data_IF_069877532739
#
_entry.id   IF_069877532739
#
_cell.length_a   1.000
_cell.length_b   1.000
_cell.length_c   1.000
_cell.angle_alpha   90.00
_cell.angle_beta   90.00
_cell.angle_gamma   90.00
#
_symmetry.space_group_name_H-M   'P 1'
#
loop_
_entity.id
_entity.type
_entity.pdbx_description
1 polymer ?
#
# COMPACT_ATOMS: atom_id res chain seq x y z
N UNK A 1 15.69 11.93 -70.40
CA UNK A 1 14.90 12.20 -69.27
C UNK A 1 14.67 10.78 -68.26
N UNK A 2 15.64 11.04 -67.68
CA UNK A 2 15.26 9.69 -66.80
C UNK A 2 14.90 10.26 -65.36
N UNK A 3 14.18 9.26 -64.89
CA UNK A 3 13.07 9.74 -63.32
C UNK A 3 13.60 9.09 -62.98
N UNK A 4 14.31 9.37 -61.63
CA UNK A 4 14.99 9.02 -60.52
C UNK A 4 13.38 8.31 -59.63
N UNK A 5 13.66 7.24 -59.57
CA UNK A 5 12.77 6.77 -58.28
C UNK A 5 13.76 6.90 -56.68
N UNK A 6 12.63 7.92 -56.26
CA UNK A 6 13.32 7.63 -54.69
C UNK A 6 12.65 6.08 -53.86
N UNK A 7 13.81 5.50 -53.27
CA UNK A 7 13.54 4.25 -52.59
C UNK A 7 12.88 5.26 -51.08
N UNK A 8 11.67 4.35 -50.25
CA UNK A 8 11.23 5.07 -49.30
C UNK A 8 12.34 4.37 -47.93
N UNK A 9 12.68 5.30 -46.47
CA UNK A 9 13.42 5.19 -45.71
C UNK A 9 12.94 3.83 -44.46
N UNK A 10 13.62 3.26 -43.74
CA UNK A 10 13.13 2.37 -43.37
C UNK A 10 12.70 3.23 -41.83
N UNK A 11 10.93 2.86 -41.88
CA UNK A 11 10.54 2.90 -40.68
C UNK A 11 10.97 2.05 -39.69
N UNK A 12 12.04 2.89 -38.73
CA UNK A 12 12.72 2.10 -37.34
C UNK A 12 11.11 1.79 -36.46
N UNK A 13 10.23 0.53 -36.40
CA UNK A 13 9.93 0.47 -35.35
C UNK A 13 10.59 0.54 -33.75
N UNK A 14 10.94 1.31 -33.00
CA UNK A 14 11.02 1.59 -31.81
C UNK A 14 10.30 0.37 -30.67
N UNK A 15 10.91 -0.48 -30.21
CA UNK A 15 9.48 -1.43 -29.81
C UNK A 15 8.99 -0.01 -28.69
N UNK A 16 7.68 -0.56 -28.17
CA UNK A 16 6.87 0.37 -26.78
C UNK A 16 7.42 -0.53 -25.70
N UNK A 17 8.50 0.13 -25.52
CA UNK A 17 9.28 -0.07 -23.96
C UNK A 17 8.00 -0.40 -23.17
N UNK A 18 7.54 -1.47 -22.47
CA UNK A 18 6.80 -1.77 -21.69
C UNK A 18 6.89 -1.14 -20.15
N UNK A 19 6.41 0.12 -19.88
CA UNK A 19 6.71 0.64 -18.82
C UNK A 19 5.96 0.20 -17.89
N UNK A 20 7.34 -0.72 -17.12
CA UNK A 20 7.21 -1.32 -16.08
C UNK A 20 6.51 -0.71 -15.00
N UNK A 21 5.42 -0.79 -14.88
CA UNK A 21 4.74 -0.27 -13.41
C UNK A 21 5.60 -0.28 -12.10
N UNK A 22 6.65 0.48 -11.75
CA UNK A 22 7.39 0.59 -10.92
C UNK A 22 6.36 0.20 -9.81
N UNK A 23 6.89 -0.53 -8.89
CA UNK A 23 6.42 -0.37 -7.71
C UNK A 23 6.08 0.85 -6.98
N UNK A 24 5.36 1.47 -6.68
CA UNK A 24 5.10 2.71 -6.07
C UNK A 24 6.15 2.88 -4.76
N UNK A 25 7.40 3.15 -5.10
CA UNK A 25 8.38 3.41 -3.95
C UNK A 25 7.90 4.55 -3.30
N UNK A 26 7.76 4.61 -1.91
CA UNK A 26 7.51 6.10 -0.85
C UNK A 26 8.62 7.26 -1.60
N UNK A 27 8.18 8.54 -1.58
CA UNK A 27 8.44 9.49 -2.00
C UNK A 27 9.62 10.21 -0.72
N UNK A 28 10.08 10.63 -1.03
CA UNK A 28 11.40 11.31 0.36
C UNK A 28 10.36 11.80 1.40
N UNK A 29 9.77 12.60 0.92
CA UNK A 29 9.01 13.37 2.06
C UNK A 29 8.12 12.61 2.60
N UNK A 30 7.56 10.89 2.08
CA UNK A 30 7.00 10.05 3.08
C UNK A 30 8.05 9.44 4.06
N UNK A 31 8.86 9.31 3.30
CA UNK A 31 10.28 8.84 4.27
C UNK A 31 10.44 9.14 5.48
N UNK A 32 10.52 10.82 5.31
CA UNK A 32 10.71 10.98 6.29
C UNK A 32 9.53 11.20 7.46
N UNK A 33 8.65 11.52 7.32
CA UNK A 33 7.80 10.76 8.30
C UNK A 33 7.16 9.54 8.63
N UNK A 34 8.14 8.51 8.51
CA UNK A 34 8.22 7.24 8.99
C UNK A 34 9.37 6.82 9.71
N UNK A 35 10.34 8.08 9.83
CA UNK A 35 11.47 7.98 10.80
C UNK A 35 10.89 8.00 12.25
N UNK A 36 11.94 7.68 13.42
CA UNK A 36 11.22 8.39 15.06
C UNK A 36 11.37 9.86 15.24
N UNK A 37 10.93 9.65 15.75
CA UNK A 37 11.48 11.25 15.98
C UNK A 37 12.94 11.65 16.59
N UNK A 38 13.52 12.04 16.81
CA UNK A 38 15.05 12.30 17.02
C UNK A 38 15.52 13.72 17.36
N UNK A 39 15.28 13.52 19.27
CA UNK A 39 15.74 14.68 20.33
C UNK A 39 17.34 15.32 19.55
N UNK A 40 18.10 14.37 19.03
CA UNK A 40 19.59 15.24 18.87
C UNK A 40 20.19 15.15 19.99
N UNK A 41 21.75 15.38 19.90
CA UNK A 41 22.38 15.65 21.22
C UNK A 41 22.21 17.03 22.47
N UNK A 42 21.99 17.78 21.78
CA UNK A 42 21.77 19.30 21.98
C UNK A 42 20.72 18.98 23.35
N UNK A 43 20.58 19.66 24.25
CA UNK A 43 20.44 20.27 25.25
C UNK A 43 18.96 21.15 25.41
N UNK A 44 18.51 21.83 24.45
CA UNK A 44 16.94 23.05 24.03
C UNK A 44 16.13 22.32 24.11
N UNK A 45 15.31 22.88 24.88
CA UNK A 45 13.48 22.47 24.86
C UNK A 45 12.83 22.85 24.10
N UNK A 46 13.11 22.38 22.63
CA UNK A 46 12.10 23.14 21.40
C UNK A 46 10.80 22.59 21.11
N UNK A 47 9.87 22.87 21.59
CA UNK A 47 8.27 21.99 21.04
C UNK A 47 8.27 22.18 19.32
N UNK A 48 8.40 20.97 18.84
CA UNK A 48 8.65 20.68 17.13
C UNK A 48 7.12 19.38 17.30
N UNK A 49 6.86 19.39 15.57
CA UNK A 49 5.98 18.06 15.98
C UNK A 49 6.70 17.33 14.66
N UNK A 50 6.49 15.92 15.02
CA UNK A 50 6.64 14.81 14.22
C UNK A 50 5.14 13.93 13.94
N UNK A 51 5.98 13.00 12.90
CA UNK A 51 4.63 12.04 12.45
C UNK A 51 4.69 10.82 13.64
N UNK A 52 3.67 10.70 14.33
CA UNK A 52 4.20 8.95 14.85
C UNK A 52 3.52 8.15 14.19
N UNK A 53 4.43 7.17 13.61
CA UNK A 53 3.53 6.29 12.98
C UNK A 53 2.95 5.15 13.57
N UNK A 54 3.12 4.95 14.48
CA UNK A 54 2.20 3.73 15.37
C UNK A 54 1.48 4.39 15.62
N UNK A 55 0.99 5.78 15.93
CA UNK A 55 -0.47 6.74 15.81
C UNK A 55 -1.56 6.99 14.50
N UNK A 56 -0.72 6.87 13.91
CA UNK A 56 -0.43 7.60 12.47
C UNK A 56 -1.06 8.96 12.93
N UNK A 57 -0.49 10.11 13.84
CA UNK A 57 -1.06 10.71 13.27
C UNK A 57 0.40 12.17 13.94
N UNK A 58 0.59 13.17 13.75
CA UNK A 58 1.46 14.11 13.97
C UNK A 58 0.90 14.57 15.63
N UNK A 59 1.90 14.67 16.17
CA UNK A 59 2.47 15.04 17.99
C UNK A 59 3.71 15.55 18.78
N UNK A 60 3.35 16.35 19.16
CA UNK A 60 4.60 16.87 19.91
C UNK A 60 5.95 16.20 20.46
N UNK A 61 7.19 16.87 20.43
CA UNK A 61 8.37 16.25 21.33
C UNK A 61 9.09 17.60 21.43
N UNK A 62 9.77 17.43 22.26
CA UNK A 62 10.93 18.44 22.50
C UNK A 62 12.39 17.91 21.76
N UNK A 63 12.68 18.93 20.60
CA UNK A 63 14.15 18.71 19.90
C UNK A 63 14.87 19.72 21.13
N UNK A 64 16.15 19.08 21.00
CA UNK A 64 17.41 19.35 21.34
C UNK A 64 18.03 20.19 21.09
N UNK A 65 17.43 20.64 19.46
CA UNK A 65 18.03 21.88 18.81
C UNK A 65 19.40 21.78 17.76
N UNK A 66 19.72 20.72 17.80
CA UNK A 66 20.73 20.24 16.95
C UNK A 66 20.85 19.04 16.41
N UNK A 67 21.08 18.68 15.24
CA UNK A 67 21.19 17.15 14.39
C UNK A 67 19.55 16.91 14.31
N UNK A 68 19.23 15.77 14.82
CA UNK A 68 17.74 15.40 14.48
C UNK A 68 17.62 14.56 13.39
N UNK A 69 16.23 14.33 12.71
CA UNK A 69 15.87 13.93 10.98
C UNK A 69 15.03 14.52 11.06
N UNK A 70 14.47 14.25 9.59
CA UNK A 70 13.50 14.95 8.84
C UNK A 70 12.24 14.94 9.12
N UNK A 71 11.60 14.13 10.27
CA UNK A 71 10.64 14.20 11.32
C UNK A 71 10.38 15.01 11.68
N UNK A 72 10.90 16.12 11.62
CA UNK A 72 10.87 17.50 12.23
C UNK A 72 10.30 18.08 12.00
N UNK A 73 9.05 18.96 12.08
CA UNK A 73 8.13 19.92 11.56
C UNK A 73 7.86 21.45 12.80
N UNK A 74 7.63 22.55 12.27
CA UNK A 74 7.45 23.51 13.16
C UNK A 74 5.86 23.47 14.00
N UNK A 75 5.19 23.36 12.73
CA UNK A 75 3.73 23.49 13.07
C UNK A 75 3.40 22.20 12.99
N UNK A 76 1.65 21.96 13.62
CA UNK A 76 1.06 20.60 13.70
C UNK A 76 0.34 20.62 11.97
N UNK A 77 0.03 21.72 11.56
CA UNK A 77 -0.53 21.79 9.89
C UNK A 77 0.92 21.65 8.83
N UNK A 78 2.28 22.12 9.14
CA UNK A 78 3.29 21.72 9.06
C UNK A 78 3.25 19.82 8.25
N UNK A 79 3.72 19.22 9.63
CA UNK A 79 3.69 18.08 10.08
C UNK A 79 2.38 17.31 9.02
N UNK A 80 1.16 17.46 8.95
CA UNK A 80 0.07 17.15 8.73
C UNK A 80 -0.09 17.06 7.49
N UNK A 81 0.34 18.17 6.51
CA UNK A 81 0.35 18.68 5.41
C UNK A 81 1.60 17.70 4.59
N UNK A 82 2.84 17.39 5.15
CA UNK A 82 3.89 16.34 4.48
C UNK A 82 3.33 14.85 4.94
N UNK A 83 2.67 14.45 6.00
CA UNK A 83 2.43 13.38 5.90
C UNK A 83 1.37 12.47 5.53
N UNK A 84 -0.03 13.15 5.50
CA UNK A 84 -1.45 12.97 5.69
C UNK A 84 -1.27 11.65 4.14
N UNK A 85 -0.94 11.75 2.86
CA UNK A 85 -0.94 10.59 1.84
C UNK A 85 -0.02 9.26 2.58
N UNK A 86 0.42 9.12 3.65
CA UNK A 86 0.59 8.08 4.59
C UNK A 86 -0.67 7.03 4.42
N UNK A 87 -0.68 6.00 3.48
CA UNK A 87 -1.73 4.76 3.72
C UNK A 87 -1.64 4.65 5.08
N UNK A 88 -3.46 4.66 5.68
CA UNK A 88 -3.22 4.29 7.52
C UNK A 88 -3.53 2.97 7.30
N UNK A 89 -2.70 2.33 7.87
CA UNK A 89 -2.20 0.74 8.33
C UNK A 89 -3.00 0.43 9.78
N UNK A 90 -3.37 -1.11 9.95
CA UNK A 90 -3.77 -1.47 10.69
C UNK A 90 -2.80 -1.46 12.04
N UNK A 91 -2.94 -1.16 13.30
CA UNK A 91 -2.58 -1.09 14.61
C UNK A 91 -1.59 -1.87 15.06
N UNK A 92 -1.98 -3.15 14.59
CA UNK A 92 -1.43 -4.20 14.68
C UNK A 92 0.28 -4.84 13.51
N UNK A 93 0.23 -3.87 12.42
CA UNK A 93 0.89 -4.01 11.28
C UNK A 93 1.97 -2.80 11.80
N UNK A 94 1.78 -1.83 12.75
CA UNK A 94 2.26 -0.64 13.15
C UNK A 94 3.51 -0.97 14.18
N UNK A 95 3.28 -1.99 14.79
CA UNK A 95 4.14 -2.77 15.65
C UNK A 95 5.68 -2.86 15.13
N UNK A 96 6.85 -2.88 15.63
CA UNK A 96 8.13 -3.27 15.06
C UNK A 96 8.19 -4.65 15.26
N UNK A 97 8.88 -5.40 14.17
CA UNK A 97 8.90 -6.81 14.77
C UNK A 97 9.78 -7.18 15.59
N UNK A 98 9.24 -8.03 16.51
CA UNK A 98 9.72 -8.32 18.20
C UNK A 98 9.68 -10.02 18.19
N UNK A 99 11.27 -10.51 18.10
CA UNK A 99 11.67 -11.54 18.26
C UNK A 99 11.27 -12.40 19.52
N UNK A 100 10.88 -11.48 21.09
CA UNK A 100 10.84 -12.37 22.21
C UNK A 100 11.79 -12.19 22.80
N UNK A 101 12.28 -12.97 23.67
CA UNK A 101 12.95 -13.71 24.88
C UNK A 101 13.62 -14.61 24.68
N UNK A 102 12.60 -15.52 24.35
CA UNK A 102 12.77 -17.08 23.33
C UNK A 102 14.01 -17.64 22.78
N UNK A 103 14.27 -18.19 22.06
CA UNK A 103 15.30 -18.69 21.63
C UNK A 103 15.36 -19.57 19.69
N UNK A 104 14.11 -19.99 20.29
CA UNK A 104 13.67 -20.62 18.65
C UNK A 104 13.64 -19.68 17.18
N UNK A 105 13.99 -20.46 16.42
CA UNK A 105 14.91 -20.02 14.79
C UNK A 105 13.22 -20.10 13.91
N UNK A 106 12.36 -19.76 14.45
CA UNK A 106 11.07 -19.37 13.58
C UNK A 106 11.37 -18.12 12.31
N UNK A 107 11.14 -18.68 11.48
CA UNK A 107 10.75 -18.01 10.06
C UNK A 107 9.54 -17.30 10.51
N UNK A 108 9.40 -16.09 10.28
CA UNK A 108 7.75 -15.02 10.59
C UNK A 108 7.81 -14.16 9.43
N UNK A 109 6.90 -13.36 9.04
CA UNK A 109 6.19 -11.99 8.20
C UNK A 109 5.97 -11.37 9.47
N UNK A 110 6.78 -9.73 9.07
CA UNK A 110 6.30 -8.27 10.06
C UNK A 110 5.82 -7.78 9.10
N UNK A 111 4.83 -6.70 9.31
CA UNK A 111 4.99 -5.48 8.41
C UNK A 111 5.97 -4.32 8.70
N UNK A 112 7.21 -3.76 7.53
CA UNK A 112 8.15 -3.10 7.83
C UNK A 112 7.54 -1.74 7.07
N UNK A 113 7.05 -0.92 8.24
CA UNK A 113 6.68 0.52 7.83
C UNK A 113 7.51 1.50 6.93
N UNK A 114 9.03 1.21 7.59
CA UNK A 114 9.87 2.35 6.46
C UNK A 114 9.87 1.81 5.02
N UNK A 115 9.93 0.36 4.39
CA UNK A 115 9.99 -0.28 3.28
C UNK A 115 8.71 -0.19 2.91
N UNK A 116 7.45 -0.26 3.73
CA UNK A 116 6.04 -0.74 3.20
C UNK A 116 5.68 -1.97 2.81
N UNK A 117 6.50 -3.03 3.34
CA UNK A 117 6.76 -4.09 2.66
C UNK A 117 6.32 -4.98 3.96
N UNK A 118 6.18 -6.34 3.77
CA UNK A 118 6.12 -7.66 4.64
C UNK A 118 7.72 -7.89 4.38
N UNK A 119 8.08 -8.30 5.60
CA UNK A 119 9.59 -8.96 5.02
C UNK A 119 9.52 -9.93 6.47
N UNK A 120 10.76 -10.60 6.35
CA UNK A 120 10.78 -11.99 6.94
C UNK A 120 11.54 -11.44 8.23
N UNK A 121 11.62 -12.22 9.29
CA UNK A 121 11.90 -12.12 11.12
C UNK A 121 12.25 -13.12 11.50
N UNK A 122 13.15 -13.55 12.30
CA UNK A 122 13.09 -14.27 13.61
C UNK A 122 12.41 -14.39 14.59
N UNK A 123 11.20 -15.28 14.57
CA UNK A 123 10.24 -15.49 16.11
C UNK A 123 11.29 -16.15 16.74
N UNK A 124 11.50 -15.96 18.23
CA UNK A 124 11.98 -16.55 19.29
C UNK A 124 11.33 -17.44 20.03
N UNK A 125 9.67 -17.79 19.94
CA UNK A 125 8.78 -18.87 19.71
C UNK A 125 7.96 -18.27 21.49
N UNK A 126 8.43 -17.43 22.09
CA UNK A 126 7.13 -17.50 22.68
C UNK A 126 7.23 -15.17 22.85
N UNK A 127 6.09 -14.54 23.91
CA UNK A 127 6.04 -13.58 24.06
C UNK A 127 6.08 -12.72 22.55
N UNK A 128 6.49 -11.28 21.86
CA UNK A 128 6.37 -10.80 20.73
C UNK A 128 5.25 -10.06 20.71
N UNK A 129 4.97 -9.30 19.70
CA UNK A 129 3.50 -8.52 19.42
C UNK A 129 2.42 -9.10 18.20
N UNK A 130 1.85 -8.33 17.96
CA UNK A 130 0.82 -8.94 16.77
C UNK A 130 1.17 -8.56 15.37
N UNK A 131 2.44 -7.83 15.02
CA UNK A 131 3.51 -8.01 13.79
C UNK A 131 3.69 -9.33 13.14
N UNK A 132 2.85 -10.65 13.76
CA UNK A 132 4.04 -11.75 13.35
C UNK A 132 2.89 -12.52 12.76
N UNK A 133 3.15 -12.49 11.46
CA UNK A 133 2.45 -13.57 10.59
C UNK A 133 3.09 -14.94 9.67
N UNK A 134 2.78 -16.13 9.94
CA UNK A 134 3.07 -17.11 9.29
C UNK A 134 4.07 -17.13 8.02
N UNK A 135 3.17 -16.67 7.00
CA UNK A 135 3.58 -16.73 6.05
C UNK A 135 3.37 -15.40 5.22
N UNK A 136 3.87 -15.19 4.45
CA UNK A 136 4.16 -13.79 3.26
C UNK A 136 2.82 -13.20 3.27
N UNK A 137 1.65 -14.01 2.58
CA UNK A 137 0.73 -13.76 2.55
C UNK A 137 -0.64 -13.49 3.50
N UNK A 138 -0.64 -13.96 4.19
CA UNK A 138 -1.55 -13.63 5.81
C UNK A 138 -1.13 -11.95 6.06
N UNK A 139 0.68 -11.57 6.56
CA UNK A 139 1.08 -10.23 6.47
C UNK A 139 0.63 -9.51 5.34
N UNK A 140 0.86 -9.78 4.07
CA UNK A 140 -0.09 -8.62 3.07
C UNK A 140 -1.52 -8.51 3.17
N UNK A 141 -2.36 -9.59 3.41
CA UNK A 141 -3.83 -9.70 3.50
C UNK A 141 -4.18 -8.83 4.81
N UNK A 142 -3.76 -8.74 5.86
CA UNK A 142 -3.37 -7.72 7.04
C UNK A 142 -2.98 -6.47 7.32
N UNK A 143 -1.62 -6.38 6.24
CA UNK A 143 -0.69 -4.90 6.29
C UNK A 143 -0.90 -3.97 5.39
N UNK A 144 -1.17 -4.38 3.90
CA UNK A 144 -0.94 -3.85 2.35
C UNK A 144 -2.44 -3.38 2.20
N UNK A 145 -2.60 -2.00 2.88
CA UNK A 145 -3.53 -1.20 2.20
C UNK A 145 -3.82 -0.89 0.36
N UNK A 146 -2.84 -2.33 -0.25
CA UNK A 146 -3.23 -2.08 -1.60
C UNK A 146 -4.78 -2.95 -1.76
N UNK A 147 -4.87 -3.74 -0.88
CA UNK A 147 -5.96 -4.79 -0.78
C UNK A 147 -7.01 -4.00 -0.15
N UNK A 148 -7.77 -2.77 -0.42
CA UNK A 148 -8.63 -2.48 0.41
C UNK A 148 -10.46 -2.65 0.25
N UNK A 149 -10.06 -3.75 -0.85
CA UNK A 149 -11.15 -4.89 -1.17
C UNK A 149 -11.07 -5.70 -0.39
N UNK A 150 -11.80 -7.20 -0.10
CA UNK A 150 -12.24 -8.44 -0.25
C UNK A 150 -11.76 -8.99 -1.37
N UNK A 151 -10.77 -10.06 -1.41
CA UNK A 151 -10.29 -10.79 -3.02
C UNK A 151 -11.37 -11.47 -3.35
N UNK A 152 -12.97 -11.22 -3.58
CA UNK A 152 -13.60 -10.96 -4.51
C UNK A 152 -13.28 -10.01 -5.54
N UNK A 153 -13.29 -9.19 -4.87
CA UNK A 153 -12.78 -7.63 -5.90
C UNK A 153 -12.12 -7.62 -6.65
N UNK A 154 -11.62 -8.76 -6.85
CA UNK A 154 -10.24 -8.29 -7.55
C UNK A 154 -10.46 -9.73 -8.92
N UNK A 155 -11.30 -10.55 -8.44
CA UNK A 155 -11.65 -11.61 -9.43
C UNK A 155 -12.08 -11.00 -10.90
N UNK A 156 -12.17 -11.85 -11.84
CA UNK A 156 -12.22 -11.10 -13.31
C UNK A 156 -14.14 -10.95 -13.13
N UNK A 157 -14.47 -10.24 -14.22
CA UNK A 157 -15.98 -10.33 -14.29
C UNK A 157 -16.28 -11.45 -15.14
N UNK A 158 -17.30 -12.26 -14.78
CA UNK A 158 -18.00 -13.75 -14.59
C UNK A 158 -19.08 -13.26 -15.23
N UNK A 159 -19.48 -13.69 -16.54
CA UNK A 159 -21.10 -13.51 -17.25
C UNK A 159 -21.80 -15.05 -16.72
N UNK A 160 -21.52 -15.82 -16.24
CA UNK A 160 -21.74 -17.20 -15.85
C UNK A 160 -22.18 -17.48 -17.30
N UNK A 161 -22.61 -19.40 -17.70
CA UNK A 161 -22.90 -20.28 -18.49
C UNK A 161 -24.20 -20.59 -18.43
N UNK A 162 -25.23 -19.38 -17.86
CA UNK A 162 -26.70 -19.47 -18.17
C UNK A 162 -27.25 -18.64 -19.47
N UNK A 163 -28.12 -18.47 -20.06
CA UNK A 163 -29.15 -17.29 -21.19
C UNK A 163 -29.79 -16.15 -20.56
N UNK A 164 -29.51 -15.85 -19.13
CA UNK A 164 -30.71 -15.26 -18.71
C UNK A 164 -29.88 -13.65 -19.26
N UNK A 165 -30.17 -12.58 -18.78
CA UNK A 165 -29.88 -11.06 -19.02
C UNK A 165 -29.77 -10.27 -18.28
N UNK A 166 -29.33 -9.96 -17.38
CA UNK A 166 -29.35 -9.61 -15.44
C UNK A 166 -28.27 -8.50 -15.37
N UNK A 167 -28.65 -7.21 -15.35
CA UNK A 167 -27.79 -6.40 -14.96
C UNK A 167 -27.33 -6.46 -13.21
N UNK A 168 -26.15 -6.67 -13.31
CA UNK A 168 -24.93 -6.53 -12.04
C UNK A 168 -23.84 -6.02 -12.37
N UNK A 169 -23.17 -5.64 -11.36
CA UNK A 169 -22.09 -4.49 -11.22
C UNK A 169 -21.05 -5.49 -10.49
N UNK A 170 -19.55 -5.19 -11.40
CA UNK A 170 -18.47 -5.66 -10.61
C UNK A 170 -17.49 -4.63 -10.36
N UNK A 171 -16.46 -4.90 -9.26
CA UNK A 171 -15.29 -3.90 -9.41
C UNK A 171 -14.44 -4.39 -10.24
N UNK A 172 -13.73 -3.43 -10.94
CA UNK A 172 -12.86 -3.14 -11.75
C UNK A 172 -11.57 -2.60 -11.10
N UNK A 173 -10.56 -3.96 -10.91
CA UNK A 173 -9.33 -3.60 -10.12
C UNK A 173 -8.49 -2.25 -11.21
N UNK A 174 -8.61 -2.89 -12.55
CA UNK A 174 -7.82 -1.47 -14.02
C UNK A 174 -8.44 -0.64 -13.37
N UNK A 175 -9.49 0.16 -13.23
CA UNK A 175 -10.29 1.02 -13.32
C UNK A 175 -10.54 2.25 -11.86
N UNK A 176 -10.42 0.93 -11.04
CA UNK A 176 -11.05 1.21 -9.62
C UNK A 176 -12.08 1.51 -9.15
N UNK A 177 -12.64 0.74 -10.16
CA UNK A 177 -14.76 1.65 -10.07
C UNK A 177 -15.67 0.30 -10.45
N UNK A 178 -16.95 0.41 -10.21
CA UNK A 178 -17.67 -0.78 -10.11
C UNK A 178 -18.55 -0.50 -11.63
N UNK A 179 -18.08 -1.05 -12.32
CA UNK A 179 -19.12 -1.51 -13.50
C UNK A 179 -20.67 -2.10 -13.68
N UNK A 180 -21.31 -1.68 -14.51
CA UNK A 180 -22.32 -2.46 -15.08
C UNK A 180 -21.78 -3.70 -16.27
N UNK A 181 -22.43 -4.87 -15.74
CA UNK A 181 -22.20 -6.22 -16.98
C UNK A 181 -23.38 -6.46 -17.15
N UNK A 182 -23.82 -7.65 -17.67
CA UNK A 182 -24.32 -8.63 -18.11
C UNK A 182 -24.17 -9.89 -17.42
N UNK A 183 -24.97 -10.36 -16.36
CA UNK A 183 -25.05 -11.90 -16.09
C UNK A 183 -25.95 -13.09 -16.00
N UNK A 184 -25.80 -13.94 -16.54
CA UNK A 184 -26.29 -14.82 -17.78
C UNK A 184 -27.24 -15.59 -16.25
N UNK A 185 -27.35 -15.75 -15.30
CA UNK A 185 -28.08 -16.07 -14.03
C UNK A 185 -27.80 -17.35 -13.21
N UNK A 186 -26.67 -17.82 -13.84
CA UNK A 186 -25.97 -18.63 -12.98
C UNK A 186 -24.13 -19.09 -13.31
N UNK A 187 -23.72 -19.65 -12.45
CA UNK A 187 -22.38 -19.78 -12.60
C UNK A 187 -21.62 -18.40 -12.04
N UNK A 188 -20.49 -18.00 -12.27
CA UNK A 188 -19.69 -16.39 -11.93
C UNK A 188 -18.83 -16.81 -10.61
N UNK A 189 -18.67 -15.64 -10.26
CA UNK A 189 -17.48 -15.50 -8.87
C UNK A 189 -17.87 -14.80 -8.04
N UNK A 190 -17.69 -14.29 -7.14
CA UNK A 190 -18.34 -13.15 -6.21
C UNK A 190 -18.30 -11.68 -6.15
N UNK A 191 -17.40 -11.43 -7.17
CA UNK A 191 -17.49 -10.03 -8.31
C UNK A 191 -18.53 -9.54 -8.90
N UNK A 192 -19.84 -10.19 -8.12
CA UNK A 192 -21.24 -9.55 -8.93
C UNK A 192 -21.98 -9.01 -7.92
N UNK A 193 -22.52 -7.60 -7.93
CA UNK A 193 -23.19 -7.50 -7.00
C UNK A 193 -24.83 -6.60 -7.86
N UNK A 194 -25.78 -7.05 -7.15
CA UNK A 194 -27.16 -6.43 -7.20
C UNK A 194 -27.41 -4.70 -7.73
N UNK A 195 -26.28 -3.70 -6.69
CA UNK A 195 -26.57 -2.57 -6.84
C UNK A 195 -24.68 -1.92 -7.14
N UNK A 196 -24.99 -1.21 -7.70
CA UNK A 196 -23.50 0.06 -7.56
C UNK A 196 -22.96 0.15 -6.43
N UNK A 197 -23.89 0.78 -5.07
CA UNK A 197 -23.73 0.70 -4.14
C UNK A 197 -23.04 0.11 -3.35
N UNK A 198 -23.70 -1.61 -3.30
CA UNK A 198 -23.12 -2.39 -2.84
C UNK A 198 -22.03 -2.88 -3.02
N UNK A 199 -21.72 -2.42 -4.33
CA UNK A 199 -20.39 -3.35 -5.01
C UNK A 199 -19.38 -1.78 -4.41
N UNK A 200 -19.73 -0.93 -4.38
CA UNK A 200 -18.56 0.17 -3.78
C UNK A 200 -18.40 0.15 -2.63
N UNK A 201 -19.69 -0.64 -1.24
CA UNK A 201 -19.78 -0.54 0.00
C UNK A 201 -18.47 -1.43 0.09
N UNK A 202 -18.86 -2.81 -0.69
CA UNK A 202 -17.81 -3.99 -0.39
C UNK A 202 -16.35 -3.71 -1.03
N UNK A 203 -15.83 -3.23 -2.05
CA UNK A 203 -14.94 -3.19 -3.20
C UNK A 203 -14.27 -2.13 -3.11
N UNK A 204 -13.92 -1.14 -1.82
CA UNK A 204 -13.51 0.24 -1.58
C UNK A 204 -12.35 0.47 -2.07
#
# INVERSE_FOLDING_TARGET
MAAGRRLPLPVLLLPLACAALAPRTLTEKQRSCLLPPDDGPCRAMVPRWYYDRYTQSCKEFNYGGCHGNANNFLTFDDCEKNCWTIKKVPKLCRMEADGGPCRSHLKRYAFNLSSMRCEEFIYGGCYGNGNNFRDMQSCVDHCLPEKTGPSLCYSPKDEGLCSSSVSRYYYDAKTKSCKEFKYTGCGGNANNFVTEMDCYNVCR
#
